data_IF_106019071085
#
_entry.id   IF_106019071085
#
_cell.length_a   1.000
_cell.length_b   1.000
_cell.length_c   1.000
_cell.angle_alpha   90.00
_cell.angle_beta   90.00
_cell.angle_gamma   90.00
#
_symmetry.space_group_name_H-M   'P 1'
#
loop_
_entity.id
_entity.type
_entity.pdbx_description
1 polymer ?
#
# COMPACT_ATOMS: atom_id res chain seq x y z
N UNK A 1 -17.94 13.60 64.15
CA UNK A 1 -18.46 12.57 63.72
C UNK A 1 -17.41 12.24 62.53
N UNK A 2 -16.06 11.44 62.17
CA UNK A 2 -16.09 10.45 61.85
C UNK A 2 -16.53 9.80 60.73
N UNK A 3 -15.38 9.03 59.54
CA UNK A 3 -14.11 8.35 60.01
C UNK A 3 -13.51 7.62 58.66
N UNK A 4 -12.58 7.32 58.86
CA UNK A 4 -11.21 6.83 57.31
C UNK A 4 -11.74 6.45 56.54
N UNK A 5 -11.10 6.34 55.42
CA UNK A 5 -10.19 5.12 54.92
C UNK A 5 -9.94 5.10 54.13
N UNK A 6 -8.56 5.04 53.26
CA UNK A 6 -7.86 4.53 52.19
C UNK A 6 -8.65 3.79 50.84
N UNK A 7 -8.13 4.02 49.93
CA UNK A 7 -7.19 2.88 48.55
C UNK A 7 -6.57 3.96 47.68
N UNK A 8 -5.57 4.31 47.98
CA UNK A 8 -4.19 2.87 47.30
C UNK A 8 -3.64 3.51 45.93
N UNK A 9 -2.61 3.65 45.24
CA UNK A 9 -2.25 3.30 43.97
C UNK A 9 -2.75 2.97 42.94
N UNK A 10 -3.31 3.54 41.48
CA UNK A 10 -2.76 2.50 40.45
C UNK A 10 -2.24 3.03 39.17
N UNK A 11 -0.64 2.84 39.63
CA UNK A 11 0.07 2.66 38.12
C UNK A 11 -0.53 1.67 37.58
N UNK A 12 -0.63 2.94 36.11
CA UNK A 12 -1.32 1.81 35.20
C UNK A 12 -0.08 1.79 34.14
N UNK A 13 0.82 1.29 33.89
CA UNK A 13 1.93 1.01 33.07
C UNK A 13 0.91 1.00 31.20
N UNK A 14 1.44 1.74 30.54
CA UNK A 14 1.02 1.49 29.42
C UNK A 14 2.15 0.17 28.52
N UNK A 15 1.50 -0.98 28.42
CA UNK A 15 1.88 -2.24 28.08
C UNK A 15 0.61 -2.29 26.97
N UNK A 16 1.27 -2.80 25.41
CA UNK A 16 0.96 -3.41 24.57
C UNK A 16 -0.41 -2.42 23.78
N UNK A 17 -0.29 -1.49 23.23
CA UNK A 17 -0.93 -1.04 22.07
C UNK A 17 -1.26 -1.89 20.68
N UNK A 18 -2.18 -3.32 20.54
CA UNK A 18 -2.60 -4.33 19.43
C UNK A 18 -3.41 -2.75 18.99
N UNK A 19 -2.90 -1.96 18.55
CA UNK A 19 -3.67 -0.99 17.86
C UNK A 19 -4.87 -2.02 16.50
N UNK A 20 -6.05 -2.73 17.17
CA UNK A 20 -6.92 -3.48 16.41
C UNK A 20 -7.26 -2.09 15.45
N UNK A 21 -7.39 -2.74 13.98
CA UNK A 21 -7.34 -1.64 12.48
C UNK A 21 -9.07 -1.37 12.77
N UNK A 22 -9.51 -0.14 13.13
CA UNK A 22 -10.85 0.11 13.03
C UNK A 22 -11.65 -0.60 11.66
N UNK A 23 -13.10 -0.80 12.27
CA UNK A 23 -13.69 -1.59 10.85
C UNK A 23 -13.53 -0.78 9.62
N UNK A 24 -13.49 0.38 9.76
CA UNK A 24 -13.62 1.42 8.24
C UNK A 24 -11.82 0.98 7.77
N UNK A 25 -11.53 1.16 7.98
CA UNK A 25 -9.76 0.63 7.57
C UNK A 25 -9.76 -0.88 7.01
N UNK A 26 -9.85 -1.75 7.86
CA UNK A 26 -10.28 -3.46 7.29
C UNK A 26 -11.07 -2.51 5.74
N UNK A 27 -12.38 -2.40 5.94
CA UNK A 27 -13.36 -2.33 4.92
C UNK A 27 -12.76 -1.38 3.99
N UNK A 28 -11.98 -0.31 4.17
CA UNK A 28 -10.96 0.35 3.12
C UNK A 28 -10.68 -0.44 2.26
N UNK A 29 -9.64 -1.16 3.21
CA UNK A 29 -8.41 -2.26 2.72
C UNK A 29 -9.01 -3.60 1.79
N UNK A 30 -9.94 -3.94 2.55
CA UNK A 30 -11.06 -5.10 1.55
C UNK A 30 -11.04 -4.61 0.24
N UNK A 31 -12.20 -2.96 0.28
CA UNK A 31 -12.35 -2.28 -1.38
C UNK A 31 -11.23 -2.29 -2.25
N UNK A 32 -10.20 -1.77 -1.87
CA UNK A 32 -8.77 -1.98 -2.70
C UNK A 32 -8.27 -3.30 -3.09
N UNK A 33 -8.61 -3.77 -2.75
CA UNK A 33 -8.14 -5.53 -2.56
C UNK A 33 -8.64 -5.80 -3.85
N UNK A 34 -10.21 -5.35 -3.69
CA UNK A 34 -11.10 -6.23 -4.80
C UNK A 34 -11.17 -5.26 -5.92
N UNK A 35 -10.51 -3.66 -5.80
CA UNK A 35 -10.45 -3.16 -7.01
C UNK A 35 -9.16 -3.17 -8.05
N UNK A 36 -8.12 -3.83 -7.23
CA UNK A 36 -6.83 -4.15 -7.46
C UNK A 36 -6.93 -5.62 -8.55
N UNK A 37 -7.67 -6.65 -8.05
CA UNK A 37 -8.19 -7.95 -7.90
C UNK A 37 -9.18 -7.89 -9.81
N UNK A 38 -10.12 -6.96 -9.65
CA UNK A 38 -10.75 -6.17 -10.79
C UNK A 38 -9.82 -5.90 -12.20
N UNK A 39 -8.97 -5.01 -11.92
CA UNK A 39 -8.00 -4.49 -12.70
C UNK A 39 -7.26 -5.34 -13.31
N UNK A 40 -6.64 -6.53 -12.52
CA UNK A 40 -5.85 -7.26 -12.89
C UNK A 40 -6.45 -8.25 -14.14
N UNK A 41 -7.91 -8.35 -13.65
CA UNK A 41 -8.49 -9.41 -14.35
C UNK A 41 -8.84 -9.50 -15.65
N UNK A 42 -9.00 -7.40 -15.16
CA UNK A 42 -9.61 -6.95 -16.68
C UNK A 42 -8.04 -6.76 -17.73
N UNK A 43 -7.08 -6.24 -17.31
CA UNK A 43 -5.74 -6.62 -18.17
C UNK A 43 -5.15 -8.25 -18.23
N UNK A 44 -6.03 -8.93 -17.84
CA UNK A 44 -5.21 -10.31 -18.21
C UNK A 44 -4.65 -10.89 -19.43
N UNK A 45 -6.42 -10.23 -20.36
CA UNK A 45 -6.20 -10.51 -21.83
C UNK A 45 -5.82 -9.78 -22.77
N UNK A 46 -4.86 -8.64 -22.43
CA UNK A 46 -4.32 -7.69 -23.15
C UNK A 46 -3.10 -7.31 -22.85
N UNK A 47 -2.65 -7.70 -21.72
CA UNK A 47 -1.64 -7.22 -20.82
C UNK A 47 -0.75 -8.56 -20.14
N UNK A 48 0.49 -8.23 -20.66
CA UNK A 48 1.94 -9.41 -19.84
C UNK A 48 1.62 -9.41 -18.53
N UNK A 49 2.49 -10.22 -17.75
CA UNK A 49 2.46 -10.27 -16.26
C UNK A 49 3.44 -8.56 -15.45
N UNK A 50 4.32 -8.57 -16.69
CA UNK A 50 4.49 -7.48 -16.40
C UNK A 50 4.37 -6.02 -16.45
N UNK A 51 3.73 -5.85 -17.37
CA UNK A 51 2.45 -4.64 -17.55
C UNK A 51 1.66 -4.43 -16.77
N UNK A 52 1.34 -5.76 -16.21
CA UNK A 52 -0.05 -5.88 -15.82
C UNK A 52 0.29 -5.70 -14.09
N UNK A 53 1.62 -5.92 -13.44
CA UNK A 53 2.59 -5.23 -12.58
C UNK A 53 2.57 -4.19 -12.29
N UNK A 54 2.92 -3.45 -13.69
CA UNK A 54 3.14 -1.56 -13.72
C UNK A 54 1.62 -1.27 -13.15
N UNK A 55 0.72 -1.82 -13.77
CA UNK A 55 -0.59 -1.21 -13.56
C UNK A 55 -1.19 -1.22 -12.31
N UNK A 56 -0.52 -2.55 -11.33
CA UNK A 56 -1.03 -2.47 -9.91
C UNK A 56 -0.53 -2.10 -9.39
N UNK A 57 0.79 -1.51 -9.30
CA UNK A 57 1.83 -1.31 -8.57
C UNK A 57 1.46 0.85 -8.47
N UNK A 58 1.15 1.15 -9.69
CA UNK A 58 0.56 2.47 -10.03
C UNK A 58 -0.76 2.82 -9.24
N UNK A 59 -1.77 1.90 -9.18
CA UNK A 59 -2.94 1.80 -8.65
C UNK A 59 -2.52 2.09 -7.08
N UNK A 60 -1.94 0.76 -6.31
CA UNK A 60 -1.37 0.80 -4.76
C UNK A 60 -0.65 2.36 -5.22
N UNK A 61 -0.02 2.96 -5.32
CA UNK A 61 0.65 4.61 -5.60
C UNK A 61 -0.50 5.68 -5.17
N UNK A 62 -1.59 5.65 -5.98
CA UNK A 62 -2.91 6.49 -6.40
C UNK A 62 -3.41 6.34 -5.04
N UNK A 63 -3.34 4.93 -4.41
CA UNK A 63 -4.65 5.18 -3.36
C UNK A 63 -3.87 5.60 -2.16
N UNK A 64 -2.61 5.76 -1.89
CA UNK A 64 -1.41 6.32 -1.13
C UNK A 64 -0.93 5.31 -0.37
N UNK A 65 -0.59 3.50 -0.86
CA UNK A 65 0.03 3.02 -0.52
C UNK A 65 1.50 3.51 -1.17
N UNK A 66 2.40 3.84 -0.74
CA UNK A 66 3.53 4.44 -1.17
C UNK A 66 4.36 4.17 -0.41
N UNK A 67 4.65 2.82 0.51
CA UNK A 67 5.87 2.60 1.22
C UNK A 67 6.06 0.96 0.14
N UNK A 68 7.09 0.65 -0.32
CA UNK A 68 7.65 -0.89 -0.56
C UNK A 68 7.44 -1.84 -0.10
N UNK A 69 7.08 -2.28 1.11
CA UNK A 69 7.07 -3.14 1.89
C UNK A 69 5.45 -3.83 1.85
N UNK A 70 4.65 -2.26 1.61
CA UNK A 70 2.81 -2.48 1.41
C UNK A 70 2.98 -2.75 0.04
N UNK A 71 3.19 -1.80 -1.09
CA UNK A 71 2.96 -2.03 -2.25
C UNK A 71 3.46 -3.74 -2.15
N UNK A 72 4.49 -4.22 -2.01
CA UNK A 72 4.84 -5.37 -2.79
C UNK A 72 3.77 -6.64 -1.68
N UNK A 73 3.44 -6.21 -0.51
CA UNK A 73 2.04 -7.26 0.16
C UNK A 73 0.90 -7.07 -0.42
N UNK A 74 0.13 -5.66 -0.96
CA UNK A 74 -0.44 -5.52 -1.33
C UNK A 74 -0.96 -6.33 -2.59
N UNK A 75 -0.08 -6.32 -3.23
CA UNK A 75 0.01 -6.63 -4.77
C UNK A 75 0.31 -8.48 -4.73
N UNK A 76 0.91 -8.79 -4.07
CA UNK A 76 1.48 -10.17 -3.81
C UNK A 76 -0.46 -10.76 -3.12
N UNK A 77 -1.47 -10.20 -2.19
CA UNK A 77 -2.47 -10.89 -2.22
C UNK A 77 -3.24 -10.44 -3.31
N UNK A 78 -2.84 -10.33 -4.49
CA UNK A 78 -3.66 -10.28 -5.87
C UNK A 78 -3.58 -11.35 -6.61
N UNK A 79 -2.15 -12.09 -6.37
CA UNK A 79 -1.31 -13.26 -6.82
C UNK A 79 -0.18 -13.27 -7.80
N UNK A 80 0.72 -12.30 -7.71
CA UNK A 80 1.76 -11.97 -7.69
C UNK A 80 3.07 -12.61 -6.93
N UNK A 81 4.25 -12.90 -7.41
CA UNK A 81 5.38 -12.94 -6.68
C UNK A 81 6.16 -11.71 -6.02
N UNK A 82 6.09 -11.79 -4.67
CA UNK A 82 6.93 -10.98 -3.49
C UNK A 82 8.19 -10.43 -4.57
N UNK A 83 8.91 -11.21 -5.04
CA UNK A 83 10.36 -11.23 -5.58
C UNK A 83 9.92 -10.32 -7.19
N UNK A 84 8.75 -10.86 -7.52
CA UNK A 84 8.56 -10.08 -9.20
C UNK A 84 8.26 -8.87 -8.82
N UNK A 85 7.26 -8.79 -8.00
CA UNK A 85 7.22 -7.40 -7.72
C UNK A 85 8.24 -5.98 -7.35
N UNK A 86 8.59 -6.62 -6.33
CA UNK A 86 9.97 -5.74 -5.89
C UNK A 86 11.29 -5.72 -7.31
N UNK A 87 11.17 -6.58 -7.91
CA UNK A 87 11.88 -6.57 -8.95
C UNK A 87 11.76 -5.37 -10.25
N UNK A 88 10.00 -5.37 -10.33
CA UNK A 88 9.17 -4.11 -11.24
C UNK A 88 9.52 -3.39 -10.66
N UNK A 89 9.22 -3.22 -9.45
CA UNK A 89 8.96 -1.85 -8.30
C UNK A 89 10.37 -1.28 -8.33
N UNK A 90 11.69 -1.75 -8.62
CA UNK A 90 13.30 -1.27 -9.20
C UNK A 90 13.35 -1.13 -10.07
N UNK A 91 13.03 -1.94 -10.95
CA UNK A 91 13.53 -1.87 -12.45
C UNK A 91 12.82 -0.28 -13.05
N UNK A 92 11.85 0.16 -12.74
CA UNK A 92 10.83 0.92 -13.19
C UNK A 92 10.99 2.07 -12.36
N UNK A 93 11.60 2.28 -11.92
CA UNK A 93 12.11 3.42 -10.51
C UNK A 93 13.00 4.36 -11.17
N UNK A 94 12.79 5.14 -11.79
CA UNK A 94 13.15 6.56 -12.51
C UNK A 94 13.34 7.65 -11.49
N UNK A 95 14.63 8.04 -12.12
CA UNK A 95 15.27 9.56 -11.27
C UNK A 95 14.37 10.33 -12.14
N UNK A 96 14.06 10.68 -13.17
CA UNK A 96 13.44 11.50 -13.73
C UNK A 96 11.74 11.14 -14.51
N UNK A 97 11.04 11.66 -15.10
CA UNK A 97 9.72 11.30 -15.33
C UNK A 97 9.36 11.03 -17.03
N UNK A 98 10.59 10.83 -17.58
CA UNK A 98 10.73 10.42 -18.92
C UNK A 98 10.99 9.31 -19.10
N UNK A 99 11.56 8.22 -18.39
CA UNK A 99 12.11 7.06 -17.98
C UNK A 99 11.77 6.44 -17.02
N UNK A 100 11.43 6.38 -15.74
CA UNK A 100 10.30 5.62 -15.01
C UNK A 100 8.78 6.01 -14.80
N UNK A 101 8.12 4.65 -13.98
CA UNK A 101 6.67 5.26 -13.88
C UNK A 101 6.34 5.81 -12.51
N UNK A 102 7.84 5.64 -11.87
CA UNK A 102 7.41 6.19 -10.11
C UNK A 102 8.96 7.01 -9.70
N UNK A 103 9.06 7.64 -9.22
CA UNK A 103 10.06 8.24 -8.19
C UNK A 103 10.17 7.53 -7.01
N UNK A 104 10.67 7.35 -6.58
CA UNK A 104 11.38 6.79 -4.35
C UNK A 104 12.08 8.21 -4.48
N UNK A 105 11.33 8.41 -2.90
CA UNK A 105 11.62 9.95 -2.33
C UNK A 105 12.48 9.71 -1.49
N UNK A 106 13.38 10.67 -1.09
CA UNK A 106 14.05 10.48 0.13
C UNK A 106 13.93 9.76 1.48
N UNK A 107 12.78 10.20 1.82
CA UNK A 107 12.14 8.65 2.64
C UNK A 107 11.95 7.41 2.66
N UNK A 108 12.04 7.27 1.14
CA UNK A 108 11.38 5.86 0.80
C UNK A 108 10.23 5.98 0.36
N UNK A 109 9.69 6.75 0.24
CA UNK A 109 7.62 6.21 -0.52
C UNK A 109 8.07 6.87 -2.05
N UNK A 110 7.19 5.82 -2.56
CA UNK A 110 6.74 6.08 -4.27
C UNK A 110 5.88 7.18 -4.83
N UNK A 111 6.33 7.73 -5.49
CA UNK A 111 5.19 8.66 -6.30
C UNK A 111 4.97 8.32 -7.60
N UNK A 112 4.24 8.59 -8.08
CA UNK A 112 3.70 8.01 -9.83
C UNK A 112 4.40 9.12 -10.39
N UNK A 113 5.36 9.42 -11.46
CA UNK A 113 5.77 10.27 -12.25
C UNK A 113 4.92 11.26 -13.50
N UNK A 114 4.04 10.50 -13.64
CA UNK A 114 2.87 10.48 -14.57
C UNK A 114 1.34 10.61 -14.10
N UNK A 115 0.74 11.33 -14.18
CA UNK A 115 -1.17 10.98 -14.07
C UNK A 115 -1.10 10.25 -15.23
N UNK A 116 -2.54 9.20 -15.04
CA UNK A 116 -3.24 8.03 -15.79
C UNK A 116 -3.78 8.43 -17.17
N UNK A 117 -3.67 10.25 -17.13
CA UNK A 117 -4.59 11.24 -18.02
C UNK A 117 -3.75 11.38 -19.10
N UNK A 118 -2.69 10.65 -19.83
CA UNK A 118 -2.14 11.24 -20.74
C UNK A 118 -2.20 9.71 -21.33
N UNK A 119 -2.65 8.60 -21.29
CA UNK A 119 -2.33 7.30 -21.31
C UNK A 119 -3.32 7.55 -22.92
N UNK A 120 -4.46 8.09 -23.35
CA UNK A 120 -5.36 8.20 -24.52
C UNK A 120 -4.85 8.70 -25.95
N UNK A 121 -4.33 8.35 -26.75
CA UNK A 121 -4.05 8.94 -27.58
C UNK A 121 -4.41 7.65 -28.94
#
# INVERSE_FOLDING_TARGET
>A
MTNLSLHADAKLSVAGRTIQPSPKDTRAASKLLDELRALNEACASTANKHERAIFLIRACIEHGIVKENQIIGTVANVGFKHGHVASVLKAETGINSENGWWRREPDGTYSNLVPLDHLTT
#
